data_IF_681725891791
#
_entry.id   IF_681725891791
#
_cell.length_a   1.000
_cell.length_b   1.000
_cell.length_c   1.000
_cell.angle_alpha   90.00
_cell.angle_beta   90.00
_cell.angle_gamma   90.00
#
_symmetry.space_group_name_H-M   'P 1'
#
loop_
_entity.id
_entity.type
_entity.pdbx_description
1 polymer ?
#
# COMPACT_ATOMS: atom_id res chain seq x y z
N UNK A 1 52.38 -65.09 -22.47
CA UNK A 1 53.47 -64.64 -20.96
C UNK A 1 52.56 -65.65 -19.87
N UNK A 2 52.94 -66.42 -19.21
CA UNK A 2 53.83 -66.64 -18.11
C UNK A 2 53.68 -65.91 -16.99
N UNK A 3 53.44 -66.71 -15.86
CA UNK A 3 54.57 -67.70 -15.22
C UNK A 3 53.63 -68.32 -14.28
N UNK A 4 54.13 -69.69 -14.24
CA UNK A 4 53.57 -70.80 -12.79
C UNK A 4 55.13 -70.55 -12.01
N UNK A 5 54.61 -70.63 -10.65
CA UNK A 5 55.46 -71.02 -9.69
C UNK A 5 55.51 -72.33 -8.35
N UNK A 6 56.07 -73.45 -8.33
CA UNK A 6 56.05 -74.52 -7.85
C UNK A 6 55.96 -74.35 -6.18
N UNK A 7 55.58 -74.70 -5.16
CA UNK A 7 55.67 -76.20 -4.16
C UNK A 7 56.60 -75.80 -2.86
N UNK A 8 56.34 -76.97 -1.87
CA UNK A 8 55.98 -77.82 -1.49
C UNK A 8 56.20 -77.96 0.42
N UNK A 9 55.89 -79.14 0.79
CA UNK A 9 55.50 -80.19 0.97
C UNK A 9 54.40 -80.31 2.82
N UNK A 10 53.56 -80.60 3.40
CA UNK A 10 53.81 -81.61 4.32
C UNK A 10 52.19 -82.42 4.52
N UNK A 11 52.45 -84.21 4.25
CA UNK A 11 52.01 -85.07 5.67
C UNK A 11 50.60 -85.58 6.00
N UNK A 12 49.93 -86.24 5.43
CA UNK A 12 49.09 -87.48 5.85
C UNK A 12 49.27 -87.41 7.46
N UNK A 13 47.96 -86.99 7.61
CA UNK A 13 47.45 -87.86 8.84
C UNK A 13 45.86 -87.93 8.52
N UNK A 14 45.86 -89.57 8.17
CA UNK A 14 45.11 -90.65 9.15
C UNK A 14 43.70 -90.34 10.02
N UNK A 15 42.94 -90.89 9.19
CA UNK A 15 41.69 -91.72 9.65
C UNK A 15 40.87 -91.54 10.76
N UNK A 16 40.36 -90.51 11.34
CA UNK A 16 39.03 -90.85 11.89
C UNK A 16 37.89 -91.03 11.63
N UNK A 17 37.22 -92.04 11.89
CA UNK A 17 35.89 -92.70 11.78
C UNK A 17 34.89 -92.32 11.35
N UNK A 18 33.90 -92.14 10.51
CA UNK A 18 32.48 -92.42 10.77
C UNK A 18 32.05 -92.08 11.89
N UNK A 19 30.51 -91.42 12.12
CA UNK A 19 29.78 -91.51 12.64
C UNK A 19 28.66 -90.48 12.01
N UNK A 20 27.35 -91.03 11.04
CA UNK A 20 26.49 -90.45 10.76
C UNK A 20 25.71 -90.18 12.23
N UNK A 21 24.95 -89.06 11.56
CA UNK A 21 23.82 -88.33 12.89
C UNK A 21 23.39 -87.06 11.54
N UNK A 22 21.79 -87.57 11.00
CA UNK A 22 21.17 -86.20 10.18
C UNK A 22 21.05 -85.82 11.19
N UNK A 23 21.06 -84.51 12.03
CA UNK A 23 19.86 -83.92 12.66
C UNK A 23 19.55 -82.54 11.78
N UNK A 24 18.29 -83.00 10.83
CA UNK A 24 17.74 -81.63 10.39
C UNK A 24 17.33 -80.23 11.63
N UNK A 25 18.49 -79.33 11.04
CA UNK A 25 18.21 -78.22 11.74
C UNK A 25 17.25 -77.19 10.53
N UNK A 26 16.02 -77.54 10.98
CA UNK A 26 14.79 -77.09 9.97
C UNK A 26 14.84 -75.35 10.54
N UNK A 27 15.50 -74.24 9.78
CA UNK A 27 15.78 -73.33 9.12
C UNK A 27 13.96 -72.69 8.88
N UNK A 28 14.05 -71.92 9.78
CA UNK A 28 12.61 -71.03 9.61
C UNK A 28 12.53 -71.01 7.88
N UNK A 29 12.20 -70.64 7.34
CA UNK A 29 11.81 -70.11 5.84
C UNK A 29 10.91 -68.55 6.02
N UNK A 30 11.64 -68.06 6.60
CA UNK A 30 10.76 -66.39 6.35
C UNK A 30 10.03 -66.63 5.00
N UNK A 31 8.92 -66.48 5.35
CA UNK A 31 8.28 -66.02 3.86
C UNK A 31 8.01 -64.57 4.07
N UNK A 32 8.96 -63.67 3.17
CA UNK A 32 8.61 -62.41 2.93
C UNK A 32 7.43 -61.91 2.48
N UNK A 33 6.32 -62.15 3.68
CA UNK A 33 4.71 -61.26 3.02
C UNK A 33 5.23 -60.24 3.00
N UNK A 34 5.33 -60.19 1.42
CA UNK A 34 5.08 -58.19 0.68
C UNK A 34 4.06 -57.67 1.24
N UNK A 35 4.15 -57.09 2.70
CA UNK A 35 3.10 -56.35 3.10
C UNK A 35 2.97 -55.40 1.95
N UNK A 36 1.79 -54.92 1.14
CA UNK A 36 1.71 -53.61 0.69
C UNK A 36 1.92 -52.96 1.50
N UNK A 37 2.96 -52.28 1.81
CA UNK A 37 3.17 -50.62 2.36
C UNK A 37 1.86 -50.02 1.59
N UNK A 38 1.15 -49.75 2.45
CA UNK A 38 -0.28 -48.88 2.01
C UNK A 38 0.73 -47.11 2.39
N UNK A 39 1.06 -47.14 1.08
CA UNK A 39 1.53 -45.44 1.77
C UNK A 39 0.24 -44.62 1.43
N UNK A 40 0.52 -44.39 2.53
CA UNK A 40 -0.35 -43.00 3.55
C UNK A 40 -0.18 -42.21 2.48
N UNK A 41 -1.19 -41.22 1.79
CA UNK A 41 -1.03 -40.92 0.74
C UNK A 41 -1.41 -39.24 1.75
N UNK A 42 -0.90 -38.53 2.23
CA UNK A 42 -0.41 -37.40 2.94
C UNK A 42 -1.24 -36.18 2.23
N UNK A 43 -2.40 -36.61 2.15
CA UNK A 43 -3.53 -35.10 2.04
C UNK A 43 -3.73 -33.75 2.80
N UNK A 44 -2.67 -33.62 3.77
CA UNK A 44 -2.36 -32.42 4.48
C UNK A 44 -1.99 -31.07 3.27
N UNK A 45 -1.16 -31.50 2.14
CA UNK A 45 -0.61 -30.27 1.39
C UNK A 45 -2.37 -29.88 0.78
N UNK A 46 -2.54 -31.28 0.11
CA UNK A 46 -4.03 -30.81 -0.79
C UNK A 46 -5.49 -29.90 -0.42
N UNK A 47 -5.25 -30.03 1.71
CA UNK A 47 -5.95 -29.35 2.40
C UNK A 47 -5.38 -27.66 2.62
N UNK A 48 -4.13 -27.82 3.01
CA UNK A 48 -3.52 -26.46 2.69
C UNK A 48 -3.50 -25.62 1.51
N UNK A 49 -3.20 -26.43 0.58
CA UNK A 49 -3.57 -25.58 -1.38
C UNK A 49 -5.35 -24.77 -1.00
N UNK A 50 -6.47 -25.87 -0.30
CA UNK A 50 -7.32 -25.37 -0.37
C UNK A 50 -7.90 -24.19 -0.12
N UNK A 51 -7.06 -24.38 1.48
CA UNK A 51 -7.60 -23.41 2.16
C UNK A 51 -6.70 -21.60 2.09
N UNK A 52 -5.86 -22.07 1.46
CA UNK A 52 -4.82 -20.81 0.46
C UNK A 52 -5.80 -19.84 -0.17
N UNK A 53 -6.42 -21.07 -1.02
CA UNK A 53 -6.93 -20.45 -1.99
C UNK A 53 -8.61 -19.89 -1.83
N UNK A 54 -8.69 -20.24 -0.84
CA UNK A 54 -10.41 -19.80 -0.61
C UNK A 54 -9.45 -18.50 0.43
N UNK A 55 -8.83 -18.30 1.10
CA UNK A 55 -8.18 -16.66 1.51
C UNK A 55 -7.73 -15.56 0.90
N UNK A 56 -7.41 -16.80 -0.62
CA UNK A 56 -7.13 -15.78 -1.47
C UNK A 56 -8.15 -14.64 -2.29
N UNK A 57 -8.97 -15.82 -2.20
CA UNK A 57 -10.56 -15.76 -3.30
C UNK A 57 -10.97 -14.65 -2.33
N UNK A 58 -11.30 -14.57 -1.12
CA UNK A 58 -12.07 -13.87 0.21
C UNK A 58 -11.08 -12.57 0.07
N UNK A 59 -9.58 -12.40 0.26
CA UNK A 59 -8.76 -11.03 -0.12
C UNK A 59 -9.16 -10.32 -1.37
N UNK A 60 -9.01 -10.77 -2.32
CA UNK A 60 -9.59 -10.47 -3.26
C UNK A 60 -10.72 -9.83 -3.03
N UNK A 61 -11.92 -10.27 -2.92
CA UNK A 61 -12.97 -9.99 -2.95
C UNK A 61 -13.27 -8.31 -1.83
N UNK A 62 -12.65 -8.99 -0.87
CA UNK A 62 -12.74 -7.86 0.11
C UNK A 62 -11.93 -6.37 -0.03
N UNK A 63 -10.90 -7.18 -1.08
CA UNK A 63 -10.19 -5.91 -1.36
C UNK A 63 -11.06 -5.11 -2.48
N UNK A 64 -11.68 -5.60 -3.55
CA UNK A 64 -12.32 -4.82 -3.72
C UNK A 64 -13.63 -3.85 -3.56
N UNK A 65 -14.35 -5.08 -1.99
CA UNK A 65 -14.97 -4.24 -1.18
C UNK A 65 -14.52 -2.38 -0.75
N UNK A 66 -13.14 -2.58 -0.58
CA UNK A 66 -12.76 -1.61 0.15
C UNK A 66 -12.24 -0.52 -0.42
N UNK A 67 -11.91 -0.60 -1.68
CA UNK A 67 -11.62 -0.27 -2.72
C UNK A 67 -13.07 0.64 -2.99
N UNK A 68 -14.18 -0.05 -3.39
CA UNK A 68 -15.27 0.80 -3.30
C UNK A 68 -15.72 1.52 -2.24
N UNK A 69 -15.42 1.29 -0.78
CA UNK A 69 -15.77 2.15 -0.06
C UNK A 69 -14.63 3.14 0.40
N UNK A 70 -13.69 2.87 -0.19
CA UNK A 70 -12.19 4.04 -0.23
C UNK A 70 -13.20 5.62 -1.04
N UNK A 71 -13.92 4.97 -2.64
CA UNK A 71 -14.04 5.33 -3.71
C UNK A 71 -15.54 6.79 -2.61
N UNK A 72 -16.19 6.29 -1.69
CA UNK A 72 -17.44 7.11 -0.99
C UNK A 72 -16.89 8.29 -0.66
N UNK A 73 -15.79 8.06 0.35
CA UNK A 73 -14.91 9.36 1.08
C UNK A 73 -14.22 10.57 0.13
N UNK A 74 -13.57 9.93 -1.08
CA UNK A 74 -13.32 11.01 -2.38
C UNK A 74 -14.46 11.89 -2.70
N UNK A 75 -15.44 10.93 -3.31
CA UNK A 75 -16.47 11.58 -4.04
C UNK A 75 -17.31 12.54 -3.36
N UNK A 76 -17.14 12.34 -1.72
CA UNK A 76 -17.84 13.57 -0.20
C UNK A 76 -17.32 14.55 -0.68
N UNK A 77 -15.39 14.32 -0.82
CA UNK A 77 -14.69 15.64 -0.45
C UNK A 77 -14.75 16.56 -1.80
N UNK A 78 -14.70 15.43 -2.79
CA UNK A 78 -14.77 16.44 -3.80
C UNK A 78 -16.05 17.29 -4.50
N UNK A 79 -17.12 17.02 -3.67
CA UNK A 79 -18.39 17.18 -4.14
C UNK A 79 -18.85 18.55 -3.43
N UNK A 80 -18.24 18.07 -1.79
CA UNK A 80 -18.05 19.11 -1.04
C UNK A 80 -17.19 20.58 -2.01
N UNK A 81 -16.28 20.13 -2.42
CA UNK A 81 -15.15 21.17 -2.53
C UNK A 81 -15.51 21.92 -3.88
N UNK A 82 -16.37 21.15 -4.88
CA UNK A 82 -17.11 21.54 -6.24
C UNK A 82 -18.15 22.47 -5.81
N UNK A 83 -18.89 22.19 -4.81
CA UNK A 83 -19.68 23.19 -3.87
C UNK A 83 -19.30 24.21 -3.33
N UNK A 84 -18.26 24.22 -2.69
CA UNK A 84 -17.69 25.45 -2.07
C UNK A 84 -16.93 26.28 -3.46
N UNK A 85 -16.53 26.03 -4.62
CA UNK A 85 -15.78 26.83 -5.68
C UNK A 85 -16.85 27.18 -6.08
N UNK A 86 -17.84 27.05 -6.37
CA UNK A 86 -19.36 27.08 -7.07
C UNK A 86 -19.94 28.45 -6.67
N UNK A 87 -19.96 28.52 -5.02
CA UNK A 87 -19.96 29.51 -4.12
C UNK A 87 -19.34 30.79 -4.07
N UNK A 88 -17.79 30.25 -4.42
CA UNK A 88 -16.99 31.33 -4.31
C UNK A 88 -16.82 32.06 -5.87
N UNK A 89 -17.27 30.82 -6.81
CA UNK A 89 -17.56 31.68 -8.37
C UNK A 89 -18.47 32.64 -7.88
N UNK A 90 -19.33 32.35 -7.74
CA UNK A 90 -20.71 33.14 -7.98
C UNK A 90 -20.53 34.63 -6.89
N UNK A 91 -20.05 34.21 -6.01
CA UNK A 91 -19.86 35.78 -5.02
C UNK A 91 -18.89 36.48 -5.66
N UNK A 92 -17.52 35.53 -6.28
CA UNK A 92 -16.75 36.89 -7.08
C UNK A 92 -17.18 37.51 -8.28
N UNK A 93 -18.50 37.22 -9.49
CA UNK A 93 -19.00 37.22 -10.51
C UNK A 93 -19.70 38.42 -9.63
N UNK A 94 -20.47 38.65 -8.90
CA UNK A 94 -21.03 39.70 -8.02
C UNK A 94 -20.69 40.53 -7.31
N UNK A 95 -19.79 40.30 -6.80
CA UNK A 95 -18.56 41.53 -6.51
C UNK A 95 -18.06 42.45 -7.14
N UNK A 96 -17.65 41.37 -8.59
CA UNK A 96 -16.96 42.27 -10.11
C UNK A 96 -17.93 43.10 -10.44
N UNK A 97 -19.69 42.56 -10.52
CA UNK A 97 -20.55 43.01 -10.92
C UNK A 97 -20.77 44.55 -10.30
N UNK A 98 -20.80 44.31 -8.77
CA UNK A 98 -20.83 45.85 -7.45
C UNK A 98 -19.80 46.43 -7.82
N UNK A 99 -18.36 45.96 -8.35
CA UNK A 99 -17.13 46.81 -8.43
C UNK A 99 -16.94 47.29 -9.59
N UNK A 100 -17.59 47.17 -10.58
CA UNK A 100 -17.56 47.44 -11.58
C UNK A 100 -17.05 49.30 -11.81
N UNK A 101 -16.93 49.46 -12.93
CA UNK A 101 -16.67 51.32 -12.87
C UNK A 101 -18.03 51.64 -13.28
N UNK A 102 -18.82 51.00 -13.68
CA UNK A 102 -19.66 51.59 -14.89
C UNK A 102 -21.01 51.63 -13.03
N UNK A 103 -21.13 50.59 -12.31
CA UNK A 103 -21.94 50.90 -11.25
C UNK A 103 -21.54 51.73 -10.19
N UNK A 104 -19.77 52.18 -10.52
CA UNK A 104 -19.28 53.06 -9.10
C UNK A 104 -19.96 54.10 -9.68
N UNK A 105 -19.56 54.47 -11.19
CA UNK A 105 -19.79 55.81 -11.71
C UNK A 105 -21.64 56.06 -11.53
N UNK A 106 -22.30 55.23 -12.01
CA UNK A 106 -24.09 55.21 -11.89
C UNK A 106 -23.88 55.45 -10.24
N UNK A 107 -23.27 54.55 -9.22
CA UNK A 107 -23.94 54.99 -7.81
C UNK A 107 -23.30 56.25 -7.28
N UNK A 108 -22.14 56.86 -7.57
CA UNK A 108 -21.56 58.29 -7.04
C UNK A 108 -22.66 59.28 -8.05
N UNK A 109 -23.09 59.18 -9.03
CA UNK A 109 -24.09 60.48 -9.77
C UNK A 109 -25.29 60.05 -8.92
N UNK A 110 -26.18 59.10 -8.45
CA UNK A 110 -27.10 58.55 -7.90
C UNK A 110 -27.07 59.69 -6.67
N UNK A 111 -25.55 59.79 -5.62
CA UNK A 111 -25.40 60.65 -4.62
C UNK A 111 -25.21 62.40 -4.65
N UNK A 112 -24.85 62.39 -6.31
CA UNK A 112 -24.55 63.76 -6.60
C UNK A 112 -23.44 64.08 -6.63
N UNK A 113 -22.44 62.89 -6.96
CA UNK A 113 -20.92 62.99 -6.93
C UNK A 113 -21.12 63.01 -8.63
N UNK A 114 -19.69 64.00 -8.88
CA UNK A 114 -19.61 63.96 -10.69
C UNK A 114 -18.36 63.56 -10.99
N UNK A 115 -17.89 63.20 -11.64
CA UNK A 115 -16.87 62.60 -11.82
C UNK A 115 -16.01 64.01 -12.13
N UNK A 116 -14.46 64.48 -11.86
CA UNK A 116 -13.82 64.61 -12.25
C UNK A 116 -13.20 65.06 -13.92
N UNK A 117 -13.23 66.15 -14.06
CA UNK A 117 -12.51 66.60 -15.44
C UNK A 117 -11.31 66.12 -16.25
N UNK A 118 -10.42 65.77 -14.79
CA UNK A 118 -9.10 65.94 -15.32
C UNK A 118 -8.91 64.80 -14.31
N UNK A 119 -7.72 63.73 -14.42
CA UNK A 119 -6.76 62.85 -13.63
C UNK A 119 -6.24 63.88 -12.83
N UNK A 120 -5.90 62.84 -11.28
CA UNK A 120 -4.90 63.33 -10.23
C UNK A 120 -3.79 63.66 -10.47
N UNK A 121 -3.15 64.84 -10.71
CA UNK A 121 -1.93 65.43 -11.08
C UNK A 121 -1.42 65.06 -9.83
N UNK A 122 -0.06 64.00 -10.32
CA UNK A 122 0.73 63.66 -8.86
C UNK A 122 1.15 64.87 -8.50
N UNK A 123 0.96 65.22 -6.86
CA UNK A 123 2.22 66.14 -6.67
C UNK A 123 3.31 65.63 -5.96
N UNK A 124 4.67 65.28 -6.78
CA UNK A 124 5.84 65.31 -6.05
C UNK A 124 5.76 65.84 -4.66
N UNK A 125 6.07 64.86 -3.83
CA UNK A 125 6.48 65.19 -1.94
C UNK A 125 7.90 64.95 -1.99
N UNK A 126 8.47 66.18 -2.23
CA UNK A 126 10.21 66.17 -1.60
C UNK A 126 10.59 65.85 0.09
N UNK A 127 10.58 64.58 -0.08
CA UNK A 127 11.04 63.44 0.79
C UNK A 127 10.47 62.02 0.69
N UNK A 128 11.61 61.54 1.85
CA UNK A 128 11.27 60.05 1.64
C UNK A 128 9.81 60.23 2.14
N UNK A 129 9.36 59.26 1.53
CA UNK A 129 7.84 58.42 1.72
C UNK A 129 7.96 58.43 3.18
N UNK A 130 6.79 58.41 4.10
CA UNK A 130 6.32 57.72 4.98
C UNK A 130 6.48 56.54 5.01
N UNK A 131 7.58 55.81 4.99
CA UNK A 131 7.66 54.32 5.58
C UNK A 131 6.42 53.62 6.04
N UNK A 132 4.80 52.84 5.13
CA UNK A 132 3.81 52.62 5.44
C UNK A 132 4.59 52.08 6.77
N UNK A 133 3.32 52.22 7.44
CA UNK A 133 3.49 51.39 8.91
C UNK A 133 3.33 50.24 8.29
N UNK A 134 4.56 49.20 8.95
CA UNK A 134 3.91 48.14 8.59
C UNK A 134 3.40 47.62 9.71
N UNK A 135 1.68 47.94 9.33
CA UNK A 135 0.53 46.86 9.62
C UNK A 135 1.13 45.82 9.17
N UNK A 136 1.41 44.97 9.75
CA UNK A 136 1.56 43.63 9.94
C UNK A 136 0.69 43.07 9.17
N UNK A 137 0.08 43.16 7.52
CA UNK A 137 -0.32 41.97 7.59
C UNK A 137 0.38 40.70 8.17
N UNK A 138 -0.40 39.84 9.15
CA UNK A 138 0.23 38.85 9.51
C UNK A 138 0.91 37.96 8.53
N UNK A 139 2.38 38.43 7.90
CA UNK A 139 2.58 36.74 7.17
C UNK A 139 2.54 35.80 7.92
N UNK A 140 1.39 35.32 7.20
CA UNK A 140 1.02 33.78 8.34
C UNK A 140 2.25 32.93 8.07
N UNK A 141 2.94 33.07 9.69
CA UNK A 141 4.47 31.91 9.94
C UNK A 141 3.92 31.19 9.74
N UNK A 142 3.96 30.72 8.51
CA UNK A 142 3.60 28.82 8.25
C UNK A 142 2.15 28.42 8.27
N UNK A 143 1.78 27.90 7.61
CA UNK A 143 0.47 26.84 7.95
C UNK A 143 0.31 26.14 8.87
N UNK A 144 1.64 26.11 10.02
CA UNK A 144 1.97 25.78 11.52
C UNK A 144 0.84 26.70 12.23
N UNK A 145 0.69 27.60 12.64
CA UNK A 145 -0.33 28.88 13.25
C UNK A 145 -1.85 29.19 12.73
N UNK A 146 -2.11 28.64 11.59
CA UNK A 146 -3.62 28.58 11.04
C UNK A 146 -4.14 27.85 11.46
N UNK A 147 -3.71 26.44 11.90
CA UNK A 147 -4.50 25.70 12.27
C UNK A 147 -5.13 25.41 13.36
N UNK A 148 -4.60 26.44 14.70
CA UNK A 148 -5.19 26.54 15.56
C UNK A 148 -6.42 27.44 16.07
N UNK A 149 -6.88 28.37 15.32
CA UNK A 149 -7.76 29.11 15.03
C UNK A 149 -9.14 28.55 14.15
N UNK A 150 -8.82 27.54 13.63
CA UNK A 150 -9.93 26.76 13.01
C UNK A 150 -10.57 25.70 13.68
N UNK A 151 -10.12 25.29 15.05
CA UNK A 151 -10.67 24.40 16.16
C UNK A 151 -11.77 25.02 16.88
N UNK A 152 -12.13 25.81 16.72
CA UNK A 152 -13.24 26.81 18.24
C UNK A 152 -14.16 27.34 17.62
N UNK A 153 -15.14 27.07 16.72
CA UNK A 153 -16.69 27.00 17.14
C UNK A 153 -17.71 26.41 17.36
N UNK A 154 -18.31 26.68 18.18
CA UNK A 154 -19.31 25.84 19.23
C UNK A 154 -20.44 25.24 18.32
#
# INVERSE_FOLDING_TARGET
>A
MTTAVLAPPRRSSERSRVNHHPRSSARPVRTASAGRSARNVNWGPLRLAGVLIVLGLMSIVGTHAMVAAGQVNIDRMTDQTRQAESRYQQARVEYAQLASPSNIVTRAAALGLVSAEAPPIAIPVMGTPPKPASESTPVLDGWANVKPSLGTRP
#
